data_IF_299219078555
#
_entry.id   IF_299219078555
#
_cell.length_a   1.000
_cell.length_b   1.000
_cell.length_c   1.000
_cell.angle_alpha   90.00
_cell.angle_beta   90.00
_cell.angle_gamma   90.00
#
_symmetry.space_group_name_H-M   'P 1'
#
loop_
_entity.id
_entity.type
_entity.pdbx_description
1 polymer ?
#
# COMPACT_ATOMS: atom_id res chain seq x y z
N UNK A 1 -0.41 -1.21 15.55
CA UNK A 1 -1.98 -0.98 14.65
C UNK A 1 -1.30 -1.32 13.29
N UNK A 2 -2.03 -2.33 12.30
CA UNK A 2 -0.96 -2.75 10.82
C UNK A 2 -2.08 -2.12 10.01
N UNK A 3 -2.92 -1.00 10.09
CA UNK A 3 -3.57 -0.10 8.72
C UNK A 3 -3.00 0.90 8.85
N UNK A 4 -2.36 1.47 9.72
CA UNK A 4 -2.36 3.08 10.15
C UNK A 4 -0.70 2.98 10.45
N UNK A 5 -0.04 4.57 10.03
CA UNK A 5 1.16 4.55 10.59
C UNK A 5 2.34 4.50 9.40
N UNK A 6 3.31 4.72 9.97
CA UNK A 6 4.49 5.40 8.73
C UNK A 6 4.88 3.84 7.96
N UNK A 7 4.31 3.93 6.59
CA UNK A 7 4.67 2.98 5.55
C UNK A 7 3.31 2.23 5.35
N UNK A 8 2.31 2.37 6.04
CA UNK A 8 0.83 2.34 6.12
C UNK A 8 1.00 0.41 6.69
N UNK A 9 -0.03 -0.13 5.67
CA UNK A 9 -0.38 -1.51 5.99
C UNK A 9 0.60 -2.03 5.16
N UNK A 10 1.11 -1.84 4.08
CA UNK A 10 2.33 -1.73 3.13
C UNK A 10 3.63 -2.71 4.36
N UNK A 11 3.83 -1.73 5.31
CA UNK A 11 5.14 -1.93 5.94
C UNK A 11 5.24 -3.38 6.46
N UNK A 12 4.41 -4.06 6.36
CA UNK A 12 4.33 -5.19 7.35
C UNK A 12 4.04 -6.94 6.42
N UNK A 13 4.08 -6.20 5.06
CA UNK A 13 3.93 -6.97 3.80
C UNK A 13 5.50 -7.32 2.82
N UNK A 14 5.54 -7.96 2.20
CA UNK A 14 6.51 -8.16 1.10
C UNK A 14 6.64 -7.35 0.34
N UNK A 15 6.12 -6.46 0.90
CA UNK A 15 6.42 -4.98 -0.12
C UNK A 15 6.79 -5.12 -1.66
N UNK A 16 5.22 -5.63 -2.63
CA UNK A 16 5.30 -5.72 -3.95
C UNK A 16 5.20 -4.51 -4.50
N UNK A 17 5.87 -4.28 -5.91
CA UNK A 17 5.76 -2.78 -5.98
C UNK A 17 4.83 -2.92 -7.33
N UNK A 18 4.48 -3.94 -8.01
CA UNK A 18 3.56 -4.10 -9.15
C UNK A 18 2.70 -2.73 -9.37
N UNK A 19 2.71 -1.92 -10.42
CA UNK A 19 1.82 -0.99 -10.89
C UNK A 19 0.60 -0.98 -12.09
N UNK A 20 -0.13 -0.80 -12.64
CA UNK A 20 -0.80 -0.80 -13.48
C UNK A 20 -0.41 0.62 -14.71
N UNK A 21 0.31 1.51 -13.95
CA UNK A 21 0.52 2.69 -15.14
C UNK A 21 2.25 2.13 -15.71
N UNK A 22 2.17 2.98 -16.66
CA UNK A 22 3.41 2.97 -17.88
C UNK A 22 4.26 3.88 -17.81
N UNK A 23 3.54 5.39 -16.22
CA UNK A 23 4.50 6.35 -16.12
C UNK A 23 5.47 6.59 -15.94
N UNK A 24 6.65 7.30 -16.82
CA UNK A 24 7.95 6.86 -16.51
C UNK A 24 8.51 7.30 -15.05
N UNK A 25 7.57 8.03 -14.40
CA UNK A 25 8.03 8.16 -12.76
C UNK A 25 8.16 7.46 -12.04
N UNK A 26 6.96 6.17 -12.45
CA UNK A 26 7.40 4.83 -12.04
C UNK A 26 8.67 4.56 -11.51
N UNK A 27 9.76 4.87 -12.34
CA UNK A 27 11.00 4.62 -12.42
C UNK A 27 11.85 5.39 -11.27
N UNK A 28 11.64 6.75 -10.99
CA UNK A 28 12.24 7.25 -10.05
C UNK A 28 11.55 6.78 -8.67
N UNK A 29 10.33 6.10 -8.49
CA UNK A 29 10.19 5.60 -6.89
C UNK A 29 10.59 5.06 -6.39
N UNK A 30 10.87 3.59 -7.72
CA UNK A 30 11.95 2.74 -7.55
C UNK A 30 13.27 2.85 -7.20
N UNK A 31 13.87 3.85 -7.47
CA UNK A 31 15.47 4.31 -7.73
C UNK A 31 15.44 4.93 -5.86
N UNK A 32 14.34 5.69 -6.07
CA UNK A 32 14.40 6.62 -4.46
C UNK A 32 14.18 5.28 -3.00
N UNK A 33 13.31 4.19 -3.33
CA UNK A 33 13.66 3.09 -2.82
C UNK A 33 14.83 2.49 -2.64
N UNK A 34 15.52 1.92 -3.43
CA UNK A 34 17.51 1.61 -3.52
C UNK A 34 17.98 2.83 -2.83
N UNK A 35 17.65 3.68 -3.54
CA UNK A 35 18.78 5.02 -2.52
C UNK A 35 18.59 4.95 -0.78
N UNK A 36 17.53 4.39 -0.35
CA UNK A 36 16.98 4.42 0.74
C UNK A 36 17.24 3.07 1.42
N UNK A 37 17.52 2.10 0.69
CA UNK A 37 17.88 0.68 1.23
C UNK A 37 17.38 -0.55 0.82
N UNK A 38 16.48 -0.26 -0.08
CA UNK A 38 15.85 -1.69 -0.58
C UNK A 38 16.84 -2.28 -2.02
N UNK A 39 16.63 -3.56 -2.10
CA UNK A 39 17.56 -4.17 -3.34
C UNK A 39 17.49 -3.19 -4.44
N UNK A 40 18.90 -3.61 -5.66
CA UNK A 40 19.08 -3.12 -6.36
C UNK A 40 18.11 -3.76 -7.50
N UNK A 41 17.46 -4.81 -7.72
CA UNK A 41 16.84 -5.83 -8.24
C UNK A 41 15.50 -5.33 -8.44
N UNK A 42 15.04 -4.99 -7.65
CA UNK A 42 13.81 -3.90 -7.76
C UNK A 42 13.55 -3.49 -8.92
N UNK A 43 14.75 -2.93 -9.56
CA UNK A 43 14.70 -1.56 -10.81
C UNK A 43 14.73 -2.59 -12.34
N UNK A 44 14.85 -3.94 -12.18
CA UNK A 44 15.31 -4.26 -13.32
C UNK A 44 14.33 -6.39 -12.74
N UNK A 45 13.20 -6.70 -11.97
CA UNK A 45 12.73 -7.75 -12.05
C UNK A 45 11.52 -7.26 -12.39
N UNK A 46 10.89 -8.21 -12.72
CA UNK A 46 9.19 -8.26 -13.72
C UNK A 46 8.38 -8.40 -12.48
N UNK A 47 8.37 -9.04 -11.56
CA UNK A 47 7.75 -8.80 -10.03
C UNK A 47 8.57 -8.44 -9.01
N UNK A 48 8.61 -7.09 -9.07
CA UNK A 48 9.73 -5.98 -7.98
C UNK A 48 8.71 -6.61 -6.37
N UNK A 49 9.57 -6.71 -5.43
CA UNK A 49 9.09 -6.55 -4.09
C UNK A 49 10.60 -6.23 -3.16
N UNK A 50 10.50 -5.62 -2.21
CA UNK A 50 11.30 -4.89 -1.02
C UNK A 50 11.70 -6.03 -0.01
N UNK A 51 10.88 -6.95 -0.14
CA UNK A 51 11.16 -8.01 1.14
C UNK A 51 10.81 -7.39 2.25
N UNK A 52 10.15 -8.09 3.43
CA UNK A 52 9.54 -7.90 4.93
C UNK A 52 10.67 -7.16 5.54
N UNK A 53 12.22 -7.40 5.26
CA UNK A 53 13.22 -7.58 6.23
C UNK A 53 14.15 -5.51 5.96
N UNK A 54 13.68 -5.60 4.55
CA UNK A 54 14.28 -4.42 4.14
C UNK A 54 13.11 -3.45 4.20
N UNK A 55 11.84 -3.54 4.17
CA UNK A 55 10.73 -2.78 3.44
C UNK A 55 10.52 -1.60 5.16
N UNK A 56 10.59 -1.80 6.30
CA UNK A 56 10.49 -1.30 7.49
C UNK A 56 11.76 -0.54 7.15
N UNK A 57 13.16 -0.42 7.23
CA UNK A 57 14.38 0.29 7.38
C UNK A 57 14.61 1.16 6.28
N UNK A 58 13.79 0.94 5.06
CA UNK A 58 13.26 1.50 3.87
C UNK A 58 12.73 2.89 4.44
N UNK A 59 11.49 2.63 4.65
CA UNK A 59 10.54 3.91 5.30
C UNK A 59 10.95 4.58 6.39
N UNK A 60 11.93 4.17 6.91
CA UNK A 60 12.18 5.15 8.31
C UNK A 60 13.35 5.97 6.94
N UNK A 61 14.34 5.59 6.53
CA UNK A 61 15.30 6.01 5.87
C UNK A 61 14.46 7.16 4.87
N UNK A 62 13.34 6.67 4.16
CA UNK A 62 13.22 7.97 3.63
C UNK A 62 12.38 9.09 4.30
N UNK A 63 11.92 8.54 5.64
CA UNK A 63 10.98 10.02 6.78
C UNK A 63 12.73 10.34 7.05
N UNK A 64 13.92 9.96 7.47
CA UNK A 64 15.39 10.57 7.54
C UNK A 64 15.41 11.46 6.60
N UNK A 65 15.58 10.97 5.23
CA UNK A 65 15.57 11.89 3.91
C UNK A 65 14.57 13.35 3.88
N UNK A 66 13.65 13.08 4.20
CA UNK A 66 12.81 13.84 3.64
C UNK A 66 12.99 15.05 5.16
N UNK A 67 13.62 14.44 6.29
CA UNK A 67 13.84 15.45 7.31
C UNK A 67 14.74 16.51 6.82
N UNK A 68 16.08 15.46 6.38
CA UNK A 68 17.15 16.18 6.05
C UNK A 68 17.10 17.08 5.28
N UNK A 69 16.56 17.04 4.48
CA UNK A 69 16.15 18.31 3.14
C UNK A 69 15.23 19.50 3.57
N UNK A 70 14.78 19.50 4.85
CA UNK A 70 14.17 20.88 5.51
C UNK A 70 12.33 20.28 5.56
N UNK A 71 12.10 19.16 5.57
CA UNK A 71 10.92 18.93 5.51
C UNK A 71 10.41 18.41 6.70
N UNK A 72 8.98 18.28 7.37
CA UNK A 72 8.93 17.80 8.45
C UNK A 72 7.95 16.83 8.47
N UNK A 73 8.13 15.63 9.54
CA UNK A 73 6.89 14.82 9.81
C UNK A 73 6.56 14.64 11.01
N UNK A 74 5.48 14.58 11.11
CA UNK A 74 4.08 15.00 12.49
C UNK A 74 3.56 13.33 13.01
N UNK A 75 3.88 12.95 13.77
CA UNK A 75 3.32 11.10 14.24
C UNK A 75 2.02 11.65 14.82
N UNK A 76 1.52 10.82 15.83
CA UNK A 76 0.00 11.14 16.26
C UNK A 76 -1.08 12.39 15.75
N UNK A 77 -0.85 12.51 14.58
CA UNK A 77 -1.42 14.02 14.19
C UNK A 77 -2.45 13.85 13.12
N UNK A 78 -3.52 13.98 13.46
CA UNK A 78 -4.93 14.01 12.40
C UNK A 78 -5.20 14.96 11.52
N UNK A 79 -5.25 14.59 10.62
CA UNK A 79 -6.03 15.94 10.07
C UNK A 79 -7.39 15.83 10.15
N UNK A 80 -7.97 16.87 10.48
CA UNK A 80 -9.32 17.09 10.95
C UNK A 80 -10.14 17.52 10.34
N UNK A 81 -9.95 18.87 9.26
CA UNK A 81 -10.39 19.89 8.54
C UNK A 81 -9.75 19.88 7.73
N UNK A 82 -9.89 20.39 6.02
CA UNK A 82 -9.38 20.86 5.10
C UNK A 82 -10.01 22.54 4.78
N UNK A 83 -9.09 23.48 5.28
CA UNK A 83 -9.82 24.65 4.85
C UNK A 83 -10.00 25.39 3.14
N UNK A 84 -11.10 25.91 3.29
CA UNK A 84 -11.18 26.14 2.01
C UNK A 84 -11.92 27.65 1.75
N UNK A 85 -11.86 28.78 0.60
CA UNK A 85 -11.95 29.82 0.71
C UNK A 85 -11.70 30.09 -1.33
N UNK A 86 -13.20 30.67 -1.67
CA UNK A 86 -13.41 30.91 -2.76
C UNK A 86 -12.89 29.46 -3.88
N UNK A 87 -13.48 28.65 -3.38
CA UNK A 87 -12.67 27.13 -4.08
C UNK A 87 -11.65 26.72 -4.06
N UNK A 88 -10.62 27.18 -3.32
CA UNK A 88 -9.02 27.23 -3.14
C UNK A 88 -8.76 26.67 -1.74
N UNK A 89 -8.10 25.76 -1.49
CA UNK A 89 -7.11 25.14 -0.61
C UNK A 89 -6.49 26.40 -0.06
N UNK A 90 -6.93 26.71 1.15
CA UNK A 90 -6.05 27.75 2.09
C UNK A 90 -4.95 26.92 3.26
N UNK A 91 -5.58 26.13 3.15
CA UNK A 91 -4.91 25.04 4.52
C UNK A 91 -5.54 24.13 5.16
N UNK A 92 -4.94 23.19 6.26
CA UNK A 92 -5.49 22.40 7.01
C UNK A 92 -5.76 22.57 8.55
N UNK A 93 -6.43 21.95 9.20
CA UNK A 93 -6.85 21.72 10.61
C UNK A 93 -6.16 20.57 11.14
N UNK A 94 -5.15 20.23 11.88
CA UNK A 94 -4.41 18.78 12.04
C UNK A 94 -4.63 18.64 14.12
N UNK A 95 -4.93 17.78 14.34
CA UNK A 95 -5.17 17.60 15.76
C UNK A 95 -4.06 16.47 16.07
N UNK A 96 -3.21 17.11 17.20
CA UNK A 96 -2.16 16.60 18.12
C UNK A 96 -2.68 16.25 19.56
N UNK A 97 -3.04 14.44 20.18
CA UNK A 97 -3.94 15.38 21.44
C UNK A 97 -5.07 15.83 20.99
N UNK A 98 -4.89 16.82 22.36
CA UNK A 98 -5.99 17.79 22.30
C UNK A 98 -5.56 18.96 21.85
N UNK A 99 -4.89 18.86 21.26
CA UNK A 99 -4.52 20.35 20.77
C UNK A 99 -4.76 20.43 18.94
N UNK A 100 -4.89 21.58 18.47
CA UNK A 100 -5.95 21.49 17.30
C UNK A 100 -4.80 23.13 16.55
N UNK A 101 -4.16 22.64 15.60
CA UNK A 101 -3.50 23.46 14.86
C UNK A 101 -3.68 23.86 13.36
N UNK A 102 -3.64 25.12 12.57
CA UNK A 102 -3.68 24.99 11.30
C UNK A 102 -2.28 25.36 10.89
N UNK A 103 -2.45 24.83 9.75
CA UNK A 103 -1.29 24.52 8.90
C UNK A 103 -1.69 25.67 7.70
N UNK A 104 -1.22 26.37 7.39
CA UNK A 104 -1.09 27.21 5.91
C UNK A 104 -0.24 26.34 5.05
N UNK A 105 -1.46 26.65 4.05
CA UNK A 105 -1.15 25.78 2.57
C UNK A 105 -2.28 25.81 1.51
N UNK A 106 -1.18 25.82 0.29
CA UNK A 106 -2.52 26.11 -0.19
C UNK A 106 -2.74 24.65 -1.46
N UNK A 107 -1.71 23.86 -1.19
CA UNK A 107 -2.09 22.70 -1.76
C UNK A 107 -1.72 20.98 -0.55
N UNK A 108 -2.95 20.48 -0.97
CA UNK A 108 -3.07 18.93 -0.02
C UNK A 108 -2.81 18.02 -0.74
N UNK A 109 -1.77 16.89 -0.39
CA UNK A 109 -2.01 16.09 -0.74
C UNK A 109 -2.47 14.64 -0.06
N UNK A 110 -3.42 13.45 -0.43
CA UNK A 110 -4.69 12.89 0.09
C UNK A 110 -4.16 11.89 0.08
N UNK A 111 -2.98 11.10 1.31
CA UNK A 111 -2.63 9.63 0.84
C UNK A 111 -3.02 8.68 2.38
N UNK A 112 -4.41 8.87 2.34
CA UNK A 112 -4.49 8.62 3.89
C UNK A 112 -4.95 7.11 3.59
N UNK A 113 -5.03 5.87 2.44
CA UNK A 113 -5.42 4.85 2.57
C UNK A 113 -6.94 4.72 2.21
N UNK A 114 -7.48 3.36 2.01
CA UNK A 114 -9.13 3.09 2.25
C UNK A 114 -9.57 2.55 3.16
N UNK A 115 -8.88 2.44 4.25
CA UNK A 115 -9.56 2.64 5.73
C UNK A 115 -9.80 3.95 6.38
N UNK A 116 -9.20 4.86 6.64
CA UNK A 116 -9.55 6.42 6.58
C UNK A 116 -11.17 6.67 6.66
N UNK A 117 -11.58 5.84 7.15
CA UNK A 117 -13.64 5.94 6.90
C UNK A 117 -13.88 7.68 7.92
N UNK A 118 -13.25 7.56 8.73
CA UNK A 118 -13.40 9.19 9.35
C UNK A 118 -12.95 10.11 8.32
N UNK A 119 -12.02 10.07 7.67
CA UNK A 119 -11.55 11.48 7.06
C UNK A 119 -12.33 11.38 5.67
N UNK A 120 -12.71 10.24 5.43
CA UNK A 120 -13.57 10.40 4.43
C UNK A 120 -15.05 11.14 4.23
N UNK A 121 -15.66 10.88 5.83
CA UNK A 121 -16.73 11.53 6.08
C UNK A 121 -16.22 12.95 6.25
N UNK A 122 -15.59 13.26 6.87
CA UNK A 122 -14.73 14.78 6.97
C UNK A 122 -14.82 15.64 5.70
N UNK A 123 -14.07 14.62 4.20
CA UNK A 123 -13.72 15.13 2.96
C UNK A 123 -15.77 15.98 2.35
N UNK A 124 -16.17 14.56 2.95
CA UNK A 124 -17.90 14.73 2.31
C UNK A 124 -18.71 15.30 2.62
N UNK A 125 -18.43 16.15 4.27
CA UNK A 125 -18.63 17.01 4.84
C UNK A 125 -18.99 18.43 4.64
N UNK A 126 -17.65 18.22 3.78
CA UNK A 126 -16.55 19.60 3.40
C UNK A 126 -16.95 19.96 2.25
N UNK A 127 -18.32 19.36 1.60
CA UNK A 127 -18.50 19.53 0.18
C UNK A 127 -17.82 19.44 -0.61
N UNK A 128 -16.34 18.56 -0.61
CA UNK A 128 -15.59 18.27 -1.62
C UNK A 128 -15.86 17.35 -2.47
N UNK A 129 -16.59 17.16 -3.81
CA UNK A 129 -16.60 16.35 -4.56
C UNK A 129 -15.79 14.61 -4.29
N UNK A 130 -16.84 13.92 -4.17
CA UNK A 130 -16.36 12.62 -4.47
C UNK A 130 -17.11 11.57 -5.09
N UNK A 131 -16.91 10.95 -5.70
CA UNK A 131 -17.38 9.62 -6.40
C UNK A 131 -17.40 8.42 -5.67
N UNK A 132 -18.35 7.72 -5.72
CA UNK A 132 -18.62 6.15 -5.75
C UNK A 132 -17.64 5.28 -6.78
N UNK A 133 -16.53 4.52 -6.15
CA UNK A 133 -15.95 3.55 -6.80
C UNK A 133 -15.80 2.34 -6.44
N UNK A 134 -16.37 1.20 -7.66
CA UNK A 134 -16.06 -0.16 -7.08
C UNK A 134 -14.80 -0.65 -6.91
N UNK A 135 -14.79 -1.70 -5.64
CA UNK A 135 -13.63 -2.00 -5.13
C UNK A 135 -13.83 -3.53 -5.56
N UNK A 136 -12.72 -4.53 -4.96
CA UNK A 136 -13.11 -6.01 -4.74
C UNK A 136 -13.00 -6.18 -3.36
N UNK A 137 -14.04 -6.79 -2.58
CA UNK A 137 -14.55 -7.86 -1.77
C UNK A 137 -13.75 -9.44 -2.17
N UNK A 138 -13.24 -9.78 -1.18
CA UNK A 138 -12.89 -11.27 -1.01
C UNK A 138 -12.48 -11.92 0.30
N UNK A 139 -12.34 -13.19 0.62
CA UNK A 139 -11.54 -13.75 1.69
C UNK A 139 -10.18 -13.62 1.33
N UNK A 140 -9.31 -14.12 2.74
CA UNK A 140 -8.02 -15.23 2.79
C UNK A 140 -8.41 -16.13 2.82
N UNK A 141 -7.64 -16.72 2.47
CA UNK A 141 -7.89 -18.45 2.92
C UNK A 141 -6.33 -19.02 2.84
N UNK A 142 -5.84 -19.85 3.73
CA UNK A 142 -4.68 -20.83 3.80
C UNK A 142 -4.69 -22.06 3.05
N UNK A 143 -4.42 -22.85 2.27
CA UNK A 143 -3.75 -24.10 1.91
C UNK A 143 -2.56 -24.81 2.01
N UNK A 144 -1.85 -25.68 2.48
CA UNK A 144 -0.84 -26.50 2.27
C UNK A 144 0.07 -25.80 0.93
N UNK A 145 1.42 -25.72 1.11
CA UNK A 145 1.80 -25.23 -0.10
C UNK A 145 2.04 -26.11 -1.06
N UNK A 146 2.36 -27.93 -0.46
CA UNK A 146 2.36 -28.68 -1.27
C UNK A 146 1.56 -29.34 -2.19
N UNK A 147 0.35 -29.00 -1.58
CA UNK A 147 -0.87 -29.36 -2.94
C UNK A 147 -0.61 -28.43 -4.02
N UNK A 148 -0.01 -27.11 -3.95
CA UNK A 148 0.20 -25.82 -5.06
C UNK A 148 1.73 -26.78 -5.52
N UNK A 149 2.77 -27.03 -5.29
CA UNK A 149 3.52 -27.64 -5.95
C UNK A 149 3.20 -28.60 -6.59
N UNK A 150 2.54 -29.71 -5.99
CA UNK A 150 2.16 -30.71 -6.24
C UNK A 150 1.16 -30.44 -8.00
N UNK A 151 0.24 -29.80 -7.97
CA UNK A 151 -0.63 -29.72 -8.83
C UNK A 151 0.22 -28.82 -10.07
N UNK A 152 1.51 -27.65 -9.76
CA UNK A 152 2.08 -27.27 -10.87
C UNK A 152 3.40 -27.93 -11.31
N UNK A 153 4.11 -28.80 -10.77
CA UNK A 153 4.95 -29.46 -11.24
C UNK A 153 5.13 -30.97 -10.72
N UNK A 154 3.99 -31.82 -10.75
CA UNK A 154 3.74 -33.15 -10.14
C UNK A 154 4.23 -33.88 -8.92
N UNK A 155 3.59 -34.77 -8.93
CA UNK A 155 4.37 -35.41 -7.90
C UNK A 155 5.97 -35.90 -7.12
N UNK A 156 6.78 -35.76 -7.70
CA UNK A 156 8.22 -35.48 -7.85
C UNK A 156 8.57 -34.24 -7.46
N UNK A 157 7.80 -33.25 -7.68
CA UNK A 157 8.25 -32.04 -6.76
C UNK A 157 9.27 -31.68 -6.36
N UNK A 158 8.31 -32.74 -4.92
CA UNK A 158 9.28 -33.06 -3.36
C UNK A 158 10.46 -33.47 -3.44
N UNK A 159 10.78 -33.96 -4.66
CA UNK A 159 12.39 -34.34 -5.05
C UNK A 159 13.26 -33.37 -5.46
N UNK A 160 12.54 -32.07 -6.19
CA UNK A 160 13.22 -31.66 -7.16
C UNK A 160 13.55 -30.09 -5.79
N UNK A 161 14.97 -29.66 -5.83
CA UNK A 161 14.69 -27.99 -5.59
C UNK A 161 14.07 -27.14 -6.27
N UNK A 162 12.90 -27.06 -6.09
CA UNK A 162 12.08 -26.15 -7.35
C UNK A 162 11.84 -24.66 -6.26
N UNK A 163 11.65 -23.63 -6.88
CA UNK A 163 10.72 -22.57 -6.14
C UNK A 163 9.50 -22.85 -5.87
N UNK A 164 9.01 -22.43 -4.55
CA UNK A 164 7.59 -22.58 -4.44
C UNK A 164 6.75 -22.17 -5.51
N UNK A 165 5.72 -23.20 -6.12
CA UNK A 165 4.70 -22.64 -6.60
C UNK A 165 3.79 -21.89 -6.60
N UNK A 166 3.59 -20.89 -7.33
CA UNK A 166 2.38 -19.64 -6.90
C UNK A 166 1.10 -19.97 -8.45
N UNK A 167 0.36 -19.18 -7.88
CA UNK A 167 -1.03 -19.18 -9.40
C UNK A 167 -1.47 -17.68 -9.18
N UNK A 168 -2.25 -17.42 -10.18
CA UNK A 168 -3.04 -16.30 -10.37
C UNK A 168 -4.13 -16.82 -11.16
N UNK A 169 -5.21 -16.67 -10.47
CA UNK A 169 -6.43 -17.45 -11.27
C UNK A 169 -7.33 -15.75 -11.75
N UNK A 170 -8.24 -16.08 -12.89
CA UNK A 170 -9.10 -14.65 -12.86
C UNK A 170 -10.02 -15.75 -13.75
N UNK A 171 -11.38 -15.17 -13.57
CA UNK A 171 -12.82 -15.51 -14.01
C UNK A 171 -13.93 -14.75 -14.42
N UNK A 172 -14.28 -14.56 -15.62
CA UNK A 172 -15.17 -13.64 -15.75
C UNK A 172 -16.74 -14.14 -15.64
N UNK A 173 -17.58 -14.14 -14.92
CA UNK A 173 -18.93 -14.94 -14.38
C UNK A 173 -20.05 -14.02 -15.48
N UNK A 174 -21.00 -15.07 -15.91
CA UNK A 174 -22.22 -14.25 -17.07
C UNK A 174 -22.70 -13.47 -16.62
N UNK A 175 -22.54 -12.92 -15.43
CA UNK A 175 -23.39 -11.43 -15.56
C UNK A 175 -22.47 -10.16 -14.90
N UNK A 176 -21.08 -10.63 -15.90
CA UNK A 176 -20.05 -10.01 -16.10
C UNK A 176 -19.17 -9.21 -14.67
N UNK A 177 -19.29 -9.66 -13.34
CA UNK A 177 -18.62 -9.85 -12.63
C UNK A 177 -17.27 -10.42 -12.61
N UNK A 178 -16.05 -10.11 -12.25
CA UNK A 178 -14.91 -10.53 -12.46
C UNK A 178 -14.66 -11.17 -10.80
N UNK A 179 -13.79 -12.57 -11.01
CA UNK A 179 -13.78 -13.47 -9.74
C UNK A 179 -11.93 -13.60 -10.23
N UNK A 180 -11.22 -13.44 -9.10
CA UNK A 180 -9.96 -13.50 -9.39
C UNK A 180 -8.85 -13.75 -7.88
N UNK A 181 -7.84 -14.94 -7.90
CA UNK A 181 -6.79 -13.76 -6.82
C UNK A 181 -6.27 -12.52 -6.81
N UNK A 182 -5.96 -12.41 -5.28
CA UNK A 182 -5.41 -11.06 -6.02
C UNK A 182 -3.91 -11.47 -5.54
N UNK A 183 -4.13 -11.80 -4.48
CA UNK A 183 -2.27 -12.34 -4.33
C UNK A 183 -1.79 -14.05 -3.78
N UNK A 184 -1.24 -14.46 -4.48
CA UNK A 184 -0.99 -15.38 -3.57
C UNK A 184 0.78 -15.71 -3.09
N UNK A 185 0.77 -15.67 -1.55
CA UNK A 185 2.19 -15.72 -1.28
C UNK A 185 2.76 -17.15 -0.97
N UNK A 186 3.58 -17.85 -1.47
CA UNK A 186 3.83 -19.18 -1.30
C UNK A 186 4.98 -18.81 0.47
N UNK A 187 4.48 -19.77 1.08
CA UNK A 187 4.64 -20.43 2.75
C UNK A 187 4.60 -18.71 3.34
N UNK A 188 3.46 -18.41 3.45
CA UNK A 188 3.02 -17.17 3.69
C UNK A 188 1.72 -17.76 4.54
N UNK A 189 1.20 -16.90 6.06
CA UNK A 189 0.00 -17.03 6.73
C UNK A 189 -0.14 -15.83 6.65
N UNK A 190 -2.10 -15.87 6.60
CA UNK A 190 -2.93 -14.90 7.18
C UNK A 190 -2.69 -14.45 8.06
N UNK A 191 -2.46 -12.89 7.58
CA UNK A 191 -2.27 -12.35 8.59
C UNK A 191 -3.95 -11.20 8.87
N UNK A 192 -4.13 -10.92 10.09
CA UNK A 192 -5.29 -10.43 10.68
C UNK A 192 -5.34 -9.12 11.00
N UNK A 193 -5.71 -8.48 9.49
CA UNK A 193 -5.76 -6.88 8.90
C UNK A 193 -6.76 -6.70 8.25
N UNK A 194 -7.79 -6.72 8.87
CA UNK A 194 -9.38 -6.11 8.06
C UNK A 194 -9.03 -4.65 8.24
N UNK A 195 -9.50 -3.98 6.81
CA UNK A 195 -9.70 -2.58 6.39
C UNK A 195 -11.00 -2.33 6.86
#
# INVERSE_FOLDING_TARGET
>A
NVQFGEGGAGTFSDGKLNTGTKDTRARKVLEEFVENGATEDILYLAKPHIGTDKLRPTVKNIRKKIISLGGEVFFETKLTKILTKDNTVIGAEVQHGESAEIVETNDIILAIGHSARDTFEMIDKSGILMEAKPFSVGARIEHLQKTTDIAQFGAESQKLKLPPADYKLAVHLKNGRGVYTFCMCPGGFVVAAAS
#
